data_IF_503492225539
#
_entry.id   IF_503492225539
#
_cell.length_a   1.000
_cell.length_b   1.000
_cell.length_c   1.000
_cell.angle_alpha   90.00
_cell.angle_beta   90.00
_cell.angle_gamma   90.00
#
_symmetry.space_group_name_H-M   'P 1'
#
loop_
_entity.id
_entity.type
_entity.pdbx_description
1 polymer ?
#
# COMPACT_ATOMS: atom_id res chain seq x y z
N UNK A 1 -19.99 18.90 -1.05
CA UNK A 1 -18.96 19.95 -0.11
C UNK A 1 -17.86 20.08 -1.00
N UNK A 2 -17.67 21.41 -2.59
CA UNK A 2 -16.18 21.13 -2.99
C UNK A 2 -14.99 21.30 -1.94
N UNK A 3 -13.96 20.42 -1.98
CA UNK A 3 -12.83 20.42 -0.80
C UNK A 3 -12.38 21.88 -1.05
N UNK A 4 -11.55 22.75 -0.41
CA UNK A 4 -11.31 23.60 -0.58
C UNK A 4 -9.48 23.21 -0.87
N UNK A 5 -8.89 22.42 -0.53
CA UNK A 5 -7.68 21.89 -0.50
C UNK A 5 -7.71 20.38 -0.26
N UNK A 6 -7.59 19.59 -1.82
CA UNK A 6 -7.73 18.00 -1.10
C UNK A 6 -6.22 17.54 -0.49
N UNK A 7 -5.45 17.78 -0.60
CA UNK A 7 -4.38 17.97 0.55
C UNK A 7 -4.53 17.72 1.78
N UNK A 8 -5.54 18.23 2.85
CA UNK A 8 -5.94 18.52 3.91
C UNK A 8 -6.33 17.06 4.18
N UNK A 9 -6.98 16.00 3.25
CA UNK A 9 -8.00 15.25 3.51
C UNK A 9 -7.59 13.90 3.03
N UNK A 10 -7.99 12.78 4.00
CA UNK A 10 -7.92 11.83 3.75
C UNK A 10 -9.17 10.87 3.37
N UNK A 11 -9.58 9.74 2.84
CA UNK A 11 -10.38 9.42 2.44
C UNK A 11 -10.46 8.13 3.52
N UNK A 12 -10.86 7.19 3.59
CA UNK A 12 -11.06 6.05 4.16
C UNK A 12 -12.23 5.08 3.99
N UNK A 13 -12.05 3.95 3.87
CA UNK A 13 -12.50 2.81 3.38
C UNK A 13 -12.51 2.07 4.85
N UNK A 14 -13.30 1.58 5.54
CA UNK A 14 -13.46 0.79 6.50
C UNK A 14 -14.43 -0.73 6.21
N UNK A 15 -14.17 -1.54 6.48
CA UNK A 15 -14.53 -3.14 5.96
C UNK A 15 -13.83 -3.88 6.81
N UNK A 16 -15.22 -4.93 7.12
CA UNK A 16 -15.29 -5.98 8.42
C UNK A 16 -15.41 -7.27 7.20
N UNK A 17 -14.00 -7.51 7.54
CA UNK A 17 -13.71 -9.44 6.85
C UNK A 17 -14.13 -10.16 7.55
N UNK A 18 -14.94 -11.03 7.28
CA UNK A 18 -15.25 -12.20 8.17
C UNK A 18 -16.83 -12.91 7.95
N UNK A 19 -17.09 -14.03 7.71
CA UNK A 19 -18.49 -14.43 7.83
C UNK A 19 -19.19 -13.96 9.04
N UNK A 20 -18.60 -13.61 10.09
CA UNK A 20 -19.19 -13.71 11.51
C UNK A 20 -19.64 -11.81 11.14
N UNK A 21 -19.35 -11.21 10.77
CA UNK A 21 -19.58 -9.73 10.65
C UNK A 21 -19.90 -9.12 9.83
N UNK A 22 -20.33 -9.93 8.41
CA UNK A 22 -20.45 -9.49 7.28
C UNK A 22 -22.24 -9.34 7.31
N UNK A 23 -23.01 -10.33 8.55
CA UNK A 23 -24.10 -10.54 8.46
C UNK A 23 -24.75 -9.27 9.58
N UNK A 24 -24.00 -8.59 10.40
CA UNK A 24 -24.07 -7.79 11.40
C UNK A 24 -23.95 -6.88 11.87
N UNK A 25 -22.61 -6.14 11.41
CA UNK A 25 -22.22 -4.59 11.34
C UNK A 25 -22.57 -3.62 10.63
N UNK A 26 -23.19 -3.23 10.94
CA UNK A 26 -24.09 -1.76 10.69
C UNK A 26 -23.01 -0.25 10.43
N UNK A 27 -23.38 0.55 9.72
CA UNK A 27 -22.78 1.93 9.34
C UNK A 27 -21.95 2.18 10.48
N UNK A 28 -23.18 2.58 11.37
CA UNK A 28 -22.82 2.77 12.63
C UNK A 28 -21.77 2.21 13.59
N UNK A 29 -21.92 0.84 13.41
CA UNK A 29 -20.43 0.17 14.23
C UNK A 29 -19.49 0.16 13.45
N UNK A 30 -19.54 0.33 12.29
CA UNK A 30 -18.04 0.46 11.22
C UNK A 30 -17.14 2.46 12.00
N UNK A 31 -18.21 2.76 11.64
CA UNK A 31 -18.18 4.90 12.49
C UNK A 31 -17.25 4.57 14.02
N UNK A 32 -17.84 3.56 14.60
CA UNK A 32 -17.58 3.29 16.28
C UNK A 32 -15.93 3.12 16.12
N UNK A 33 -15.87 2.09 15.46
CA UNK A 33 -14.74 0.94 15.21
C UNK A 33 -13.55 2.09 14.58
N UNK A 34 -13.59 3.04 13.29
CA UNK A 34 -12.58 3.84 12.95
C UNK A 34 -12.16 5.07 13.80
N UNK A 35 -13.58 5.63 15.19
CA UNK A 35 -13.44 6.34 15.68
C UNK A 35 -12.35 5.99 17.10
N UNK A 36 -12.76 4.83 17.07
CA UNK A 36 -11.86 4.06 18.80
C UNK A 36 -10.22 3.67 18.12
N UNK A 37 -10.18 3.78 16.52
CA UNK A 37 -8.53 3.14 16.52
C UNK A 37 -7.76 4.49 16.48
N UNK A 38 -9.12 5.22 15.78
CA UNK A 38 -8.18 6.80 15.59
C UNK A 38 -7.56 7.29 17.01
N UNK A 39 -8.66 7.03 18.11
CA UNK A 39 -8.68 7.72 19.88
C UNK A 39 -7.24 7.01 20.42
N UNK A 40 -7.13 5.55 20.12
CA UNK A 40 -6.21 4.51 20.45
C UNK A 40 -4.73 4.87 20.06
N UNK A 41 -5.06 4.88 18.73
CA UNK A 41 -3.31 5.65 18.09
C UNK A 41 -2.68 6.41 19.31
N UNK A 42 -1.84 5.93 19.72
CA UNK A 42 -0.26 7.03 20.20
C UNK A 42 0.40 7.74 19.21
N UNK A 43 0.18 9.17 18.89
CA UNK A 43 1.05 10.08 18.03
C UNK A 43 1.20 11.09 18.89
N UNK A 44 2.57 11.67 18.61
CA UNK A 44 3.03 13.08 19.19
C UNK A 44 2.50 14.24 19.03
N UNK A 45 1.88 14.31 17.25
CA UNK A 45 1.02 15.49 17.47
C UNK A 45 -0.34 14.90 16.26
N UNK A 46 -1.27 14.09 16.37
CA UNK A 46 -2.12 13.91 15.42
C UNK A 46 -3.18 15.23 14.76
N UNK A 47 -3.00 16.47 15.19
CA UNK A 47 -4.17 17.30 15.10
C UNK A 47 -5.45 16.85 15.56
N UNK A 48 -6.01 17.92 15.22
CA UNK A 48 -7.33 18.34 15.82
C UNK A 48 -8.80 17.08 14.41
N UNK A 49 -8.25 16.21 14.68
CA UNK A 49 -8.84 15.12 13.80
C UNK A 49 -10.60 15.10 13.64
N UNK A 50 -11.49 15.65 12.62
CA UNK A 50 -12.40 14.78 12.11
C UNK A 50 -12.39 13.70 11.38
N UNK A 51 -13.70 13.04 11.31
CA UNK A 51 -14.05 11.90 10.45
C UNK A 51 -15.51 12.22 10.51
N UNK A 52 -15.45 12.72 8.76
CA UNK A 52 -16.83 12.75 7.88
C UNK A 52 -17.19 11.35 7.55
N UNK A 53 -19.14 10.84 8.00
CA UNK A 53 -19.24 10.23 6.88
C UNK A 53 -19.60 10.17 5.01
N UNK A 54 -19.05 9.45 4.53
CA UNK A 54 -19.44 9.52 3.03
C UNK A 54 -20.35 8.76 2.45
N UNK A 55 -21.62 9.15 2.28
CA UNK A 55 -22.90 8.67 2.62
C UNK A 55 -23.11 8.07 0.83
N UNK A 56 -22.54 7.05 0.48
CA UNK A 56 -23.54 6.80 -0.33
C UNK A 56 -24.66 6.66 -1.34
N UNK A 57 -25.48 6.57 -1.74
CA UNK A 57 -26.77 6.45 -2.00
C UNK A 57 -27.34 5.10 -2.68
N UNK A 58 -27.79 4.49 -1.38
CA UNK A 58 -28.49 2.80 -1.83
C UNK A 58 -27.10 2.21 -1.69
N UNK A 59 -27.14 1.26 -0.75
CA UNK A 59 -26.36 -0.22 -1.09
C UNK A 59 -26.72 -0.97 -1.92
N UNK A 60 -25.87 -0.86 -3.05
CA UNK A 60 -25.95 -2.20 -4.05
C UNK A 60 -25.28 -3.60 -3.01
N UNK A 61 -26.15 -4.46 -3.04
CA UNK A 61 -25.46 -5.88 -2.47
C UNK A 61 -24.27 -6.21 -2.95
N UNK A 62 -23.32 -6.19 -2.31
CA UNK A 62 -22.07 -6.98 -3.10
C UNK A 62 -21.30 -8.02 -1.74
N UNK A 63 -20.95 -8.98 -2.56
CA UNK A 63 -19.92 -9.72 -2.02
C UNK A 63 -18.89 -9.62 -0.74
N UNK A 64 -18.93 -8.57 -0.56
CA UNK A 64 -18.44 -8.08 0.61
C UNK A 64 -19.33 -6.74 1.26
N UNK A 65 -20.07 -7.36 2.41
CA UNK A 65 -20.75 -6.39 3.27
C UNK A 65 -20.50 -4.76 3.26
N UNK A 66 -21.50 -4.09 2.93
CA UNK A 66 -21.43 -2.50 2.81
C UNK A 66 -20.03 -2.10 3.25
N UNK A 67 -19.35 -1.58 2.34
CA UNK A 67 -18.27 -0.49 2.67
C UNK A 67 -18.50 0.69 3.21
N UNK A 68 -17.85 0.84 3.93
CA UNK A 68 -17.83 2.88 4.68
C UNK A 68 -17.35 3.42 4.33
N UNK A 69 -16.72 4.53 3.29
CA UNK A 69 -16.13 5.79 3.44
C UNK A 69 -16.47 6.90 4.48
N UNK A 70 -15.46 7.06 4.72
CA UNK A 70 -15.40 8.34 5.43
C UNK A 70 -14.11 9.34 5.14
N UNK A 71 -14.06 10.64 4.81
CA UNK A 71 -13.14 11.82 5.45
C UNK A 71 -12.73 11.76 6.43
N UNK A 72 -11.26 12.25 6.54
CA UNK A 72 -10.51 12.52 7.70
C UNK A 72 -10.33 13.62 7.45
N UNK A 73 -10.31 14.39 7.87
CA UNK A 73 -9.70 16.13 8.18
C UNK A 73 -8.79 16.36 9.51
N UNK A 74 -8.51 17.84 9.67
CA UNK A 74 -7.99 18.21 10.55
C UNK A 74 -6.49 17.51 11.19
N UNK A 75 -6.22 16.62 10.40
CA UNK A 75 -4.75 15.91 10.93
C UNK A 75 -3.37 16.44 10.39
N UNK A 76 -2.75 16.28 11.70
CA UNK A 76 -1.44 16.75 11.39
C UNK A 76 -1.03 16.45 10.05
N UNK A 77 -0.03 17.45 9.45
CA UNK A 77 0.86 16.51 8.33
C UNK A 77 1.75 15.27 8.26
N UNK A 78 2.12 14.96 9.88
CA UNK A 78 3.07 14.39 9.90
C UNK A 78 1.70 12.71 9.90
N UNK A 79 1.26 13.12 10.46
CA UNK A 79 0.08 11.78 10.94
C UNK A 79 -0.40 11.43 9.74
N UNK A 80 -0.70 12.40 8.84
CA UNK A 80 -1.35 12.19 7.48
C UNK A 80 -0.66 11.04 6.69
N UNK A 81 0.81 11.70 6.74
CA UNK A 81 1.93 10.82 5.50
C UNK A 81 1.78 9.47 6.59
N UNK A 82 2.33 9.61 8.05
CA UNK A 82 1.86 8.49 8.53
C UNK A 82 0.62 6.94 8.21
N UNK A 83 -0.27 8.17 8.09
CA UNK A 83 -1.41 7.26 7.98
C UNK A 83 -1.77 6.42 6.33
N UNK A 84 -0.99 7.18 5.32
CA UNK A 84 -1.77 7.27 3.99
C UNK A 84 -0.36 6.54 3.42
N UNK A 85 1.05 6.51 4.22
CA UNK A 85 2.39 5.01 4.01
C UNK A 85 1.55 3.73 4.15
N UNK A 86 1.14 3.58 5.70
CA UNK A 86 0.69 2.30 5.79
C UNK A 86 -0.71 1.91 4.49
N UNK A 87 -1.28 2.27 4.69
CA UNK A 87 -2.74 2.32 3.95
C UNK A 87 -3.36 1.40 4.30
N UNK A 88 -2.91 0.66 5.06
CA UNK A 88 -3.83 -0.37 5.48
C UNK A 88 -3.89 -0.41 7.46
N UNK A 89 -4.87 -0.24 7.89
CA UNK A 89 -4.77 -0.49 9.21
C UNK A 89 -5.89 -1.45 10.14
N UNK A 90 -5.01 -2.41 11.14
CA UNK A 90 -6.29 -3.17 11.67
C UNK A 90 -7.09 -2.05 12.50
N UNK A 91 -8.52 -2.36 12.71
CA UNK A 91 -8.99 -1.53 13.50
C UNK A 91 -9.52 -2.35 15.03
N UNK A 92 -10.01 -1.91 15.97
CA UNK A 92 -9.99 -2.46 17.23
C UNK A 92 -10.66 -3.83 17.56
N UNK A 93 -11.65 -3.69 16.26
CA UNK A 93 -12.59 -5.36 15.90
C UNK A 93 -11.89 -5.95 15.44
N UNK A 94 -11.81 -7.27 15.82
CA UNK A 94 -11.27 -8.23 15.00
C UNK A 94 -11.79 -8.59 13.75
N UNK A 95 -11.10 -8.91 12.43
CA UNK A 95 -11.28 -8.84 11.29
C UNK A 95 -11.97 -7.45 10.85
N UNK A 96 -11.67 -6.36 11.31
CA UNK A 96 -12.13 -5.08 10.64
C UNK A 96 -10.92 -4.40 10.52
N UNK A 97 -10.83 -4.01 9.28
CA UNK A 97 -9.73 -3.54 8.94
C UNK A 97 -9.92 -1.92 7.95
N UNK A 98 -8.84 -0.49 8.12
CA UNK A 98 -9.24 0.59 7.44
C UNK A 98 -8.49 0.76 6.46
N UNK A 99 -8.58 0.94 5.17
CA UNK A 99 -8.01 1.77 4.19
C UNK A 99 -7.80 3.18 4.17
N UNK A 100 -6.98 3.62 3.97
CA UNK A 100 -6.83 5.20 3.72
C UNK A 100 -5.81 5.95 2.58
N UNK A 101 -6.70 6.52 1.33
CA UNK A 101 -6.54 7.02 0.18
C UNK A 101 -6.28 8.68 0.38
N UNK A 102 -4.93 9.04 -0.17
CA UNK A 102 -5.37 10.38 0.14
C UNK A 102 -6.51 11.02 -1.01
N UNK A 103 -7.37 11.90 -0.98
CA UNK A 103 -8.12 12.92 -1.75
C UNK A 103 -7.83 13.29 -3.46
N UNK A 104 -6.44 14.02 -3.24
CA UNK A 104 -5.15 14.29 -4.01
C UNK A 104 -4.81 12.72 -4.24
N UNK A 105 -4.89 12.43 -5.45
CA UNK A 105 -4.23 11.15 -6.27
C UNK A 105 -2.73 11.39 -6.34
N UNK A 106 -2.28 12.43 -6.64
CA UNK A 106 -0.96 12.60 -6.70
C UNK A 106 0.15 12.74 -5.41
N UNK A 107 -0.80 12.66 -4.06
CA UNK A 107 0.03 12.26 -2.97
C UNK A 107 -0.33 10.77 -2.71
N UNK A 108 -0.42 10.14 -3.41
CA UNK A 108 -0.81 8.90 -3.17
C UNK A 108 0.93 8.10 -3.44
N UNK A 109 1.38 8.13 -2.50
CA UNK A 109 2.63 7.45 -2.43
C UNK A 109 1.90 5.69 -2.45
N UNK A 110 2.76 5.13 -2.85
CA UNK A 110 2.20 3.56 -3.54
C UNK A 110 2.91 3.01 -2.77
N UNK A 111 3.06 2.42 -2.01
CA UNK A 111 3.89 1.43 -1.07
C UNK A 111 4.37 0.22 -2.47
N UNK A 112 5.95 0.11 -3.14
CA UNK A 112 5.67 -0.91 -3.97
C UNK A 112 6.34 -2.23 -3.32
N UNK A 113 7.54 -1.99 -2.33
CA UNK A 113 7.95 -3.00 -1.56
C UNK A 113 8.67 -2.67 -0.75
N UNK A 114 8.69 -3.78 0.49
CA UNK A 114 9.33 -3.21 1.62
C UNK A 114 10.85 -3.84 2.32
N UNK A 115 11.79 -3.50 2.19
CA UNK A 115 12.76 -3.84 2.28
C UNK A 115 13.82 -4.10 4.16
N UNK A 116 14.19 -5.39 4.15
CA UNK A 116 14.73 -5.65 5.59
C UNK A 116 16.23 -5.48 5.22
N UNK A 117 17.05 -5.88 6.18
CA UNK A 117 18.49 -6.80 6.40
C UNK A 117 18.03 -8.54 6.22
N UNK A 118 18.82 -9.15 5.47
CA UNK A 118 18.44 -10.11 5.54
C UNK A 118 19.83 -10.91 6.54
N UNK A 119 19.68 -11.95 6.83
CA UNK A 119 20.95 -12.75 7.76
C UNK A 119 22.16 -12.14 8.18
N UNK A 120 22.74 -11.61 7.04
CA UNK A 120 23.96 -10.95 7.18
C UNK A 120 24.15 -9.95 6.17
N UNK A 121 23.17 -8.98 6.62
CA UNK A 121 22.71 -7.67 6.14
C UNK A 121 22.88 -6.71 7.07
N UNK A 122 23.50 -5.34 6.93
CA UNK A 122 22.90 -4.07 7.73
C UNK A 122 22.34 -3.07 6.67
N UNK A 123 21.10 -2.73 7.10
CA UNK A 123 20.60 -1.52 6.84
C UNK A 123 21.60 -0.20 7.04
N UNK A 124 22.44 0.25 6.51
CA UNK A 124 22.77 1.37 6.66
C UNK A 124 22.14 2.70 6.23
N UNK A 125 22.11 3.94 7.56
CA UNK A 125 21.39 5.00 7.30
C UNK A 125 22.58 5.77 6.22
N UNK A 126 22.56 5.61 5.73
CA UNK A 126 22.99 5.99 4.40
C UNK A 126 22.49 6.35 3.26
N UNK A 127 22.85 8.02 2.50
CA UNK A 127 22.14 8.09 1.32
C UNK A 127 22.78 7.36 0.04
N UNK A 128 24.08 7.15 0.18
CA UNK A 128 24.72 6.15 -1.20
C UNK A 128 24.07 4.76 -0.84
N UNK A 129 24.00 4.35 0.52
CA UNK A 129 23.37 2.85 0.82
C UNK A 129 21.89 3.23 -0.29
N UNK A 130 21.09 4.33 0.12
CA UNK A 130 19.72 3.90 -0.19
C UNK A 130 19.79 4.21 -1.98
N UNK A 131 20.94 5.20 -2.50
CA UNK A 131 20.87 5.15 -4.14
C UNK A 131 20.90 3.86 -4.46
N UNK A 132 22.12 3.09 -3.93
CA UNK A 132 23.22 2.12 -4.24
C UNK A 132 21.57 0.43 -4.10
N UNK A 133 20.71 1.18 -3.62
CA UNK A 133 19.40 0.08 -2.84
C UNK A 133 18.21 0.33 -4.40
N UNK A 134 18.06 1.46 -4.27
CA UNK A 134 17.56 1.73 -5.56
C UNK A 134 17.84 1.07 -6.97
N UNK A 135 19.10 1.20 -7.49
CA UNK A 135 19.74 1.38 -8.20
C UNK A 135 19.96 -0.26 -8.51
N UNK A 136 19.80 -1.02 -7.63
CA UNK A 136 19.63 -2.32 -7.44
C UNK A 136 18.26 -3.06 -8.05
N UNK A 137 17.19 -2.25 -7.40
CA UNK A 137 15.86 -2.92 -7.22
C UNK A 137 15.45 -2.53 -9.03
N UNK A 138 15.96 -1.08 -9.58
CA UNK A 138 15.43 -0.73 -10.76
C UNK A 138 16.00 -1.79 -11.95
N UNK A 139 17.48 -2.21 -11.65
CA UNK A 139 17.76 -2.87 -12.40
C UNK A 139 17.61 -4.26 -12.54
N UNK A 140 17.00 -4.99 -11.04
CA UNK A 140 15.95 -6.14 -11.49
C UNK A 140 14.97 -6.04 -12.02
N UNK A 141 14.31 -4.83 -11.83
CA UNK A 141 12.95 -4.89 -12.59
C UNK A 141 13.20 -4.44 -14.24
N UNK A 142 14.11 -4.44 -14.65
CA UNK A 142 14.41 -4.03 -16.23
C UNK A 142 14.87 -5.00 -16.79
N UNK A 143 15.91 -6.25 -15.65
CA UNK A 143 16.52 -7.54 -16.27
C UNK A 143 15.55 -8.38 -16.25
N UNK A 144 14.33 -8.40 -15.29
CA UNK A 144 13.73 -9.51 -14.99
C UNK A 144 12.77 -9.86 -16.45
N UNK A 145 12.94 -11.40 -16.32
CA UNK A 145 12.19 -11.73 -18.11
C UNK A 145 10.73 -11.70 -17.31
N UNK A 146 9.84 -11.52 -16.18
CA UNK A 146 8.87 -11.41 -16.19
C UNK A 146 8.14 -10.12 -16.00
N UNK A 147 9.03 -9.25 -15.25
CA UNK A 147 8.61 -8.08 -15.61
C UNK A 147 8.24 -7.33 -17.09
N UNK A 148 9.28 -8.39 -17.99
CA UNK A 148 9.49 -7.71 -19.42
C UNK A 148 8.50 -8.42 -19.66
N UNK A 149 7.72 -9.39 -19.75
CA UNK A 149 6.49 -10.20 -20.17
C UNK A 149 4.92 -9.44 -19.40
N UNK A 150 5.10 -8.94 -18.18
CA UNK A 150 3.90 -8.10 -18.34
C UNK A 150 3.96 -6.71 -18.48
N UNK A 151 5.13 -6.44 -18.65
CA UNK A 151 5.18 -4.76 -19.60
C UNK A 151 4.71 -5.10 -21.38
N UNK A 152 5.54 -6.18 -22.15
CA UNK A 152 4.65 -6.85 -23.20
C UNK A 152 3.11 -6.71 -23.17
N UNK A 153 2.58 -7.54 -22.29
CA UNK A 153 1.14 -7.79 -22.27
C UNK A 153 0.66 -6.23 -21.77
N UNK A 154 0.81 -5.41 -21.44
CA UNK A 154 0.22 -4.64 -20.71
C UNK A 154 0.41 -3.22 -22.51
N UNK A 155 1.51 -3.47 -22.93
CA UNK A 155 1.27 -2.40 -24.37
C UNK A 155 0.53 -3.68 -25.26
N UNK A 156 0.28 -5.01 -25.40
CA UNK A 156 -0.44 -5.29 -26.53
C UNK A 156 -2.05 -5.08 -25.91
N UNK A 157 -2.43 -4.80 -24.61
CA UNK A 157 -3.79 -4.62 -24.32
C UNK A 157 -3.84 -3.15 -24.53
N UNK A 158 -3.40 -2.31 -25.11
CA UNK A 158 -3.12 -0.74 -25.33
C UNK A 158 -2.47 -0.16 -26.82
N UNK A 159 -2.94 -0.85 -28.17
CA UNK A 159 -2.47 -0.59 -29.28
C UNK A 159 -2.36 0.33 -30.20
N UNK A 160 -4.22 1.03 -29.47
CA UNK A 160 -4.18 2.28 -29.92
C UNK A 160 -4.03 3.44 -28.89
N UNK A 161 -3.12 3.58 -27.72
CA UNK A 161 -2.82 4.07 -27.55
C UNK A 161 -1.73 5.34 -27.45
N UNK A 162 -1.56 6.45 -28.05
CA UNK A 162 -0.58 7.19 -28.48
C UNK A 162 0.44 7.82 -27.32
N UNK A 163 0.47 7.34 -26.38
CA UNK A 163 1.05 7.49 -24.91
C UNK A 163 2.26 5.86 -24.86
N UNK A 164 1.43 4.62 -25.40
CA UNK A 164 2.80 3.26 -25.80
C UNK A 164 2.48 3.23 -27.23
N UNK A 165 2.59 4.09 -28.12
CA UNK A 165 2.68 3.53 -29.21
C UNK A 165 4.15 3.75 -29.55
N UNK A 166 4.66 2.94 -30.18
CA UNK A 166 6.32 2.64 -30.22
C UNK A 166 7.55 2.68 -28.95
N UNK A 167 6.61 2.30 -28.06
CA UNK A 167 7.25 2.32 -26.49
C UNK A 167 7.36 0.57 -26.20
N UNK A 168 9.03 0.75 -26.17
CA UNK A 168 9.48 -1.04 -25.99
C UNK A 168 8.86 -1.29 -24.86
N UNK A 169 9.30 -2.79 -24.02
CA UNK A 169 8.74 -2.62 -22.83
C UNK A 169 9.62 -2.28 -21.33
N UNK A 170 10.87 -2.16 -22.04
CA UNK A 170 12.21 -1.73 -21.10
C UNK A 170 11.67 -0.46 -21.07
N UNK A 171 11.56 0.55 -22.23
CA UNK A 171 10.99 1.84 -21.93
C UNK A 171 9.82 2.30 -20.91
N UNK A 172 8.80 1.30 -21.24
CA UNK A 172 7.78 1.35 -20.53
C UNK A 172 8.31 1.16 -18.86
N UNK A 173 8.55 0.41 -18.66
CA UNK A 173 9.27 -0.37 -17.22
C UNK A 173 9.91 1.45 -16.58
N UNK A 174 11.04 1.54 -17.30
CA UNK A 174 11.83 2.95 -16.53
C UNK A 174 10.57 4.20 -16.58
N UNK A 175 9.60 4.49 -17.67
CA UNK A 175 8.50 5.39 -17.87
C UNK A 175 8.00 5.42 -16.18
N UNK A 176 7.12 4.18 -16.05
CA UNK A 176 6.99 3.55 -14.56
C UNK A 176 7.44 3.60 -13.45
N UNK A 177 8.46 3.21 -13.44
CA UNK A 177 9.31 3.63 -11.94
C UNK A 177 9.98 4.65 -11.87
N UNK A 178 9.53 5.97 -13.02
CA UNK A 178 10.65 6.64 -12.74
C UNK A 178 10.33 7.59 -11.42
N UNK A 179 9.15 8.04 -10.87
CA UNK A 179 8.64 8.19 -9.55
C UNK A 179 9.59 7.37 -8.07
N UNK A 180 10.24 6.50 -8.55
CA UNK A 180 10.48 5.37 -7.22
C UNK A 180 11.26 6.65 -6.34
N UNK A 181 10.94 6.39 -5.02
CA UNK A 181 11.72 7.35 -4.06
C UNK A 181 11.87 5.54 -2.86
N UNK A 182 13.02 5.98 -2.34
CA UNK A 182 13.58 5.23 -1.13
C UNK A 182 12.64 5.93 0.24
N UNK A 183 12.14 5.78 1.44
CA UNK A 183 12.09 6.31 2.71
C UNK A 183 12.78 5.10 3.64
N UNK A 184 13.30 5.68 4.76
CA UNK A 184 13.70 4.92 6.16
C UNK A 184 12.06 4.59 6.83
N UNK A 185 11.90 3.75 7.23
CA UNK A 185 11.12 3.05 8.08
C UNK A 185 11.53 2.60 9.26
N UNK A 186 11.13 2.97 10.24
CA UNK A 186 11.42 2.33 11.24
C UNK A 186 10.40 1.77 12.36
N UNK A 187 10.72 0.27 12.20
CA UNK A 187 9.88 -1.01 12.34
C UNK A 187 10.36 -1.26 13.72
N UNK A 188 8.79 -1.28 14.91
CA UNK A 188 9.37 -2.04 16.28
C UNK A 188 9.62 -3.23 16.58
N UNK A 189 10.52 -4.07 16.81
CA UNK A 189 10.24 -5.29 17.32
C UNK A 189 9.83 -5.00 18.42
N UNK A 190 8.34 -6.41 19.24
CA UNK A 190 8.18 -6.10 19.97
C UNK A 190 9.11 -5.66 21.61
N UNK A 191 10.33 -6.08 21.02
CA UNK A 191 10.99 -6.18 22.15
C UNK A 191 12.09 -4.59 22.24
N UNK A 192 11.51 -3.61 21.75
CA UNK A 192 11.89 -2.33 21.29
C UNK A 192 13.32 -2.10 20.44
N UNK A 193 13.81 -3.40 19.85
CA UNK A 193 14.71 -2.74 19.14
C UNK A 193 14.16 -2.11 18.18
N UNK A 194 15.11 -1.32 17.38
CA UNK A 194 14.57 -0.83 16.02
C UNK A 194 15.23 -1.59 14.94
N UNK A 195 14.36 -1.83 14.23
CA UNK A 195 14.90 -2.64 12.89
C UNK A 195 15.00 -1.78 11.60
N UNK A 196 15.79 -1.23 10.89
CA UNK A 196 15.77 -0.42 10.05
C UNK A 196 15.08 -1.18 8.59
N UNK A 197 14.12 -0.30 8.03
CA UNK A 197 13.23 -0.69 6.84
C UNK A 197 13.51 0.25 6.08
N UNK A 198 13.49 -0.41 4.59
CA UNK A 198 13.87 0.19 3.14
C UNK A 198 12.72 0.92 2.65
N UNK A 199 11.36 1.21 2.97
CA UNK A 199 10.11 1.28 2.07
C UNK A 199 10.54 2.02 0.18
N UNK A 200 10.22 1.32 -0.37
CA UNK A 200 10.31 2.25 -2.09
C UNK A 200 8.84 2.12 -2.00
N UNK A 201 8.76 3.60 -2.73
CA UNK A 201 7.48 4.21 -3.00
C UNK A 201 7.53 4.06 -4.24
N UNK A 202 6.49 4.81 -5.16
CA UNK A 202 6.16 4.80 -6.49
C UNK A 202 4.57 5.70 -6.64
N UNK A 203 4.60 5.51 -8.09
CA UNK A 203 2.99 6.12 -8.25
C UNK A 203 2.73 4.66 -8.83
N UNK A 204 1.08 4.63 -9.01
CA UNK A 204 0.64 3.72 -9.25
C UNK A 204 0.60 3.20 -10.63
N UNK A 205 1.14 1.99 -11.51
CA UNK A 205 1.39 1.64 -12.59
C UNK A 205 0.25 1.56 -13.45
N UNK A 206 -0.69 1.86 -13.13
CA UNK A 206 -2.19 1.46 -13.22
C UNK A 206 -3.42 1.90 -12.42
N UNK A 207 -4.36 2.23 -13.24
CA UNK A 207 -6.16 2.50 -12.67
C UNK A 207 -6.27 1.46 -12.25
N UNK A 208 -5.97 0.13 -13.22
CA UNK A 208 -6.65 -1.31 -13.03
C UNK A 208 -6.10 -2.26 -12.02
N UNK A 209 -6.48 -2.43 -10.70
CA UNK A 209 -6.03 -3.11 -9.79
C UNK A 209 -5.35 -4.51 -10.12
N UNK A 210 -6.04 -5.21 -11.06
CA UNK A 210 -5.13 -6.30 -11.45
C UNK A 210 -4.11 -6.72 -11.54
N UNK A 211 -3.52 -5.50 -12.80
CA UNK A 211 -2.63 -5.06 -13.62
C UNK A 211 -1.06 -4.31 -12.24
N UNK A 212 -2.05 -3.62 -11.46
CA UNK A 212 -1.11 -3.25 -10.28
C UNK A 212 -0.77 -4.51 -9.39
N UNK A 213 -1.62 -5.51 -9.39
CA UNK A 213 -1.68 -6.50 -8.66
C UNK A 213 -0.37 -7.61 -8.81
N UNK A 214 -0.36 -7.42 -10.85
CA UNK A 214 0.46 -8.67 -11.06
C UNK A 214 1.57 -7.78 -10.98
N UNK A 215 1.91 -6.40 -11.31
CA UNK A 215 2.88 -6.14 -11.40
C UNK A 215 3.95 -6.00 -9.65
N UNK A 216 3.12 -6.20 -8.82
CA UNK A 216 3.82 -5.98 -7.84
C UNK A 216 3.93 -7.20 -7.14
N UNK A 217 3.57 -8.07 -7.44
CA UNK A 217 3.89 -9.66 -7.27
C UNK A 217 5.39 -10.17 -8.04
N UNK A 218 5.29 -9.67 -9.22
CA UNK A 218 6.88 -9.91 -9.86
C UNK A 218 7.72 -9.22 -9.35
N UNK A 219 7.48 -8.10 -8.93
CA UNK A 219 8.66 -7.12 -7.83
C UNK A 219 8.99 -7.68 -6.70
N UNK A 220 7.98 -8.13 -5.78
CA UNK A 220 8.10 -8.63 -4.43
C UNK A 220 8.49 -9.75 -3.96
N UNK A 221 9.18 -10.85 -5.19
CA UNK A 221 9.40 -11.64 -5.72
C UNK A 221 11.28 -11.92 -6.36
N UNK A 222 11.41 -10.54 -6.58
CA UNK A 222 12.73 -10.57 -6.48
C UNK A 222 13.77 -10.48 -5.93
N UNK A 223 15.10 -10.93 -6.22
CA UNK A 223 15.93 -11.06 -5.04
C UNK A 223 17.30 -9.07 -5.33
N UNK A 224 17.39 -9.08 -3.98
CA UNK A 224 18.07 -7.67 -4.45
C UNK A 224 19.30 -7.34 -3.53
N UNK A 225 20.25 -7.51 -4.00
CA UNK A 225 21.67 -7.30 -3.97
C UNK A 225 22.28 -6.02 -3.79
N UNK A 226 22.92 -5.36 -2.90
CA UNK A 226 23.32 -4.25 -2.69
C UNK A 226 24.57 -4.56 -1.73
N UNK A 227 25.99 -4.21 -2.81
CA UNK A 227 27.12 -4.49 -2.10
C UNK A 227 27.15 -5.67 -2.17
N UNK A 228 26.86 -6.59 -2.61
CA UNK A 228 27.33 -8.33 -2.17
C UNK A 228 26.45 -8.83 -1.48
N UNK A 229 25.83 -7.98 -0.55
CA UNK A 229 24.47 -8.32 0.83
C UNK A 229 23.15 -8.32 0.14
N UNK A 230 22.86 -9.23 0.74
CA UNK A 230 20.92 -9.55 -0.23
C UNK A 230 19.84 -8.57 1.20
N UNK A 231 19.36 -8.72 0.39
CA UNK A 231 18.10 -7.48 1.19
C UNK A 231 16.91 -8.26 0.84
N UNK A 232 16.25 -8.66 1.71
CA UNK A 232 14.80 -9.43 1.45
C UNK A 232 13.87 -8.22 1.92
N UNK A 233 12.51 -9.07 0.94
CA UNK A 233 11.13 -8.28 0.92
C UNK A 233 11.12 -8.78 2.16
N UNK A 234 10.65 -7.48 3.00
CA UNK A 234 9.72 -7.40 4.32
C UNK A 234 8.41 -7.79 4.15
N UNK A 235 7.78 -9.28 4.33
CA UNK A 235 6.23 -9.62 4.10
C UNK A 235 5.80 -9.49 4.92
N UNK A 236 6.15 -8.40 6.37
CA UNK A 236 5.17 -8.51 7.59
C UNK A 236 4.21 -7.43 8.02
N UNK A 237 5.12 -6.61 7.01
CA UNK A 237 4.69 -4.83 6.24
C UNK A 237 3.28 -5.09 5.60
N UNK A 238 3.67 -6.02 4.49
CA UNK A 238 2.62 -6.09 3.51
C UNK A 238 2.04 -7.75 3.43
N UNK A 239 1.48 -7.81 4.60
CA UNK A 239 0.39 -9.30 4.07
C UNK A 239 -0.74 -9.06 4.57
N UNK A 240 -1.49 -9.76 4.05
CA UNK A 240 -2.89 -9.85 4.22
C UNK A 240 -3.31 -10.63 5.88
N UNK A 241 -3.63 -10.26 6.45
CA UNK A 241 -4.18 -10.30 7.66
C UNK A 241 -4.89 -11.98 7.77
N UNK A 242 -5.82 -12.69 6.84
CA UNK A 242 -6.14 -13.83 7.00
C UNK A 242 -5.21 -14.99 6.45
N UNK A 243 -5.18 -15.02 5.05
CA UNK A 243 -4.35 -16.26 4.50
C UNK A 243 -2.73 -16.02 4.84
N UNK A 244 -2.29 -14.85 5.45
CA UNK A 244 -1.04 -14.31 5.86
C UNK A 244 0.17 -14.57 4.48
N UNK A 245 -0.77 -14.34 3.22
CA UNK A 245 0.27 -14.00 2.14
C UNK A 245 0.78 -12.68 1.64
N UNK A 246 1.71 -12.00 1.02
CA UNK A 246 2.26 -11.08 0.99
C UNK A 246 2.52 -10.93 -0.78
N UNK A 247 1.05 -11.60 -1.17
CA UNK A 247 0.94 -11.73 -2.97
C UNK A 247 -0.33 -11.17 -3.13
N UNK A 248 -1.34 -10.73 -2.48
CA UNK A 248 -2.47 -9.71 -2.90
C UNK A 248 -3.16 -8.84 -2.28
N UNK A 249 -3.32 -7.52 -2.86
CA UNK A 249 -3.89 -6.77 -1.79
C UNK A 249 -5.16 -7.45 -1.06
N UNK A 250 -5.69 -6.67 0.21
CA UNK A 250 -6.57 -7.71 0.90
C UNK A 250 -7.71 -7.31 -0.01
N UNK A 251 -7.99 -7.40 -1.19
CA UNK A 251 -9.19 -7.26 -2.29
C UNK A 251 -9.28 -8.92 -2.52
N UNK A 252 -8.21 -10.04 -2.84
CA UNK A 252 -8.02 -10.77 -3.81
C UNK A 252 -7.68 -12.15 -2.81
N UNK A 253 -8.26 -12.13 -1.86
CA UNK A 253 -7.98 -13.64 -0.78
C UNK A 253 -9.35 -14.59 -1.29
N UNK A 254 -9.50 -15.31 -2.07
CA UNK A 254 -10.14 -15.99 -2.46
C UNK A 254 -10.17 -17.39 -1.82
N UNK A 255 -9.24 -17.22 -0.68
CA UNK A 255 -8.83 -18.69 0.27
C UNK A 255 -9.15 -19.00 1.73
N UNK A 256 -10.21 -18.88 2.15
CA UNK A 256 -10.33 -19.09 3.31
C UNK A 256 -9.34 -20.29 3.78
N UNK A 257 -9.16 -20.14 5.38
CA UNK A 257 -8.91 -21.02 6.15
C UNK A 257 -9.37 -22.66 5.59
N UNK A 258 -8.99 -23.19 5.47
CA UNK A 258 -9.10 -24.19 5.49
C UNK A 258 -8.33 -25.06 6.32
N UNK A 259 -8.06 -25.09 7.62
CA UNK A 259 -7.31 -26.12 8.46
C UNK A 259 -5.79 -25.40 8.67
#
# INVERSE_FOLDING_TARGET
MLLADPNKYIFLVAFTGGPYLTQHSTYSDRYKHVQTWLNKVEFENKGKIAIHPVIAKKPTPQAFGDSSGYILEGASPNFMKWILDQQVHSLVAAGASLFAYPINPDNCSWVVLTLQAGANCQIIDDEDFKHATLGSVLKMIYENKGMLNWAKKFLQARPHDPLYTNVSPVQLLVQLTRAYQITDLESRKPKKEVEPRLQIHGRPVSDKLAELSDFTHIVRNLSFHVSFKKLEVDKRVIRCLWCKQSIHTHFKCLYAVSE
#
